data_IF_403076297682
#
_entry.id   IF_403076297682
#
_cell.length_a   1.000
_cell.length_b   1.000
_cell.length_c   1.000
_cell.angle_alpha   90.00
_cell.angle_beta   90.00
_cell.angle_gamma   90.00
#
_symmetry.space_group_name_H-M   'P 1'
#
loop_
_entity.id
_entity.type
_entity.pdbx_description
1 polymer ?
#
# COMPACT_ATOMS: atom_id res chain seq x y z
N UNK A 1 -14.21 1.87 -11.30
CA UNK A 1 -14.41 1.10 -10.43
C UNK A 1 -13.15 1.90 -9.29
N UNK A 2 -13.04 1.40 -8.13
CA UNK A 2 -12.77 1.75 -7.19
C UNK A 2 -10.86 1.56 -7.24
N UNK A 3 -10.88 0.38 -7.60
CA UNK A 3 -9.33 -0.16 -7.97
C UNK A 3 -8.90 -0.51 -9.58
N UNK A 4 -8.43 0.28 -9.73
CA UNK A 4 -7.79 0.35 -11.35
C UNK A 4 -7.23 -0.38 -11.64
N UNK A 5 -6.15 -0.43 -10.35
CA UNK A 5 -5.36 -1.29 -10.88
C UNK A 5 -5.01 -2.65 -10.36
N UNK A 6 -4.46 -3.23 -10.76
CA UNK A 6 -4.57 -4.98 -10.96
C UNK A 6 -3.68 -5.72 -9.62
N UNK A 7 -3.49 -6.15 -9.27
CA UNK A 7 -3.03 -7.02 -7.81
C UNK A 7 -2.02 -7.64 -8.48
N UNK A 8 -0.85 -7.42 -8.31
CA UNK A 8 0.17 -8.29 -8.71
C UNK A 8 0.93 -9.05 -8.07
N UNK A 9 0.92 -10.47 -7.90
CA UNK A 9 1.64 -11.23 -7.22
C UNK A 9 2.88 -12.27 -7.89
N UNK A 10 3.89 -12.38 -7.05
CA UNK A 10 4.67 -12.70 -7.78
C UNK A 10 4.64 -14.98 -7.09
N UNK A 11 6.06 -15.38 -7.79
CA UNK A 11 5.71 -16.43 -8.25
C UNK A 11 5.23 -17.46 -6.84
N UNK A 12 5.72 -16.63 -5.67
CA UNK A 12 5.38 -17.30 -4.48
C UNK A 12 4.20 -16.78 -4.04
N UNK A 13 3.17 -15.81 -4.95
CA UNK A 13 1.92 -15.50 -4.14
C UNK A 13 1.85 -14.68 -3.19
N UNK A 14 3.23 -13.99 -3.27
CA UNK A 14 3.58 -12.95 -2.38
C UNK A 14 3.07 -11.70 -3.08
N UNK A 15 2.16 -11.04 -2.66
CA UNK A 15 1.50 -9.10 -3.23
C UNK A 15 3.08 -8.48 -3.14
N UNK A 16 3.23 -7.99 -4.44
CA UNK A 16 3.98 -6.96 -4.38
C UNK A 16 3.69 -5.76 -4.90
N UNK A 17 3.00 -5.47 -5.61
CA UNK A 17 2.27 -4.30 -6.24
C UNK A 17 1.21 -4.15 -6.85
N UNK A 18 0.67 -2.94 -7.29
CA UNK A 18 -0.57 -3.25 -8.39
C UNK A 18 -0.13 -2.22 -9.45
N UNK A 19 -0.44 -2.79 -10.72
CA UNK A 19 0.72 -2.10 -11.73
C UNK A 19 1.20 -1.32 -12.01
N UNK A 20 1.48 0.07 -11.52
CA UNK A 20 2.42 1.07 -11.71
C UNK A 20 2.37 1.94 -10.09
N UNK A 21 2.15 0.76 -8.98
CA UNK A 21 1.68 1.05 -7.91
C UNK A 21 2.28 0.92 -6.55
N UNK A 22 2.66 1.64 -5.73
CA UNK A 22 2.93 0.94 -4.15
C UNK A 22 2.54 0.64 -3.87
N UNK A 23 1.77 -0.58 -3.30
CA UNK A 23 0.69 -0.83 -2.07
C UNK A 23 0.80 -0.93 -0.72
N UNK A 24 0.24 -0.84 0.10
CA UNK A 24 0.91 -0.61 1.49
C UNK A 24 -0.92 -1.04 2.82
N UNK A 25 -0.29 -2.13 3.30
CA UNK A 25 -1.19 -2.48 4.16
C UNK A 25 -1.05 -1.78 5.63
N UNK A 26 -1.89 -1.05 6.10
CA UNK A 26 -2.76 -0.93 7.94
C UNK A 26 -3.14 -2.32 8.49
N UNK A 27 -2.30 -2.84 9.37
CA UNK A 27 -2.56 -3.86 10.77
C UNK A 27 -2.53 -3.49 11.81
N UNK A 28 -3.49 -3.33 13.24
CA UNK A 28 -2.93 -2.69 13.91
C UNK A 28 -2.55 -1.08 14.31
N UNK A 29 -2.87 -0.71 13.77
CA UNK A 29 -1.90 0.72 12.92
C UNK A 29 -0.19 0.78 13.00
N UNK A 30 0.19 0.09 12.41
CA UNK A 30 1.35 -0.09 11.55
C UNK A 30 0.96 -0.25 9.92
N UNK A 31 1.69 0.10 9.20
CA UNK A 31 1.81 0.34 7.98
C UNK A 31 2.76 -0.55 7.47
N UNK A 32 2.88 -1.95 6.09
CA UNK A 32 3.35 -2.54 5.73
C UNK A 32 3.53 -2.22 4.44
N UNK A 33 4.37 -2.81 3.56
CA UNK A 33 4.41 -2.62 1.84
C UNK A 33 5.43 -3.61 1.58
N UNK A 34 5.20 -4.44 0.48
CA UNK A 34 6.23 -5.48 -0.06
C UNK A 34 7.53 -5.27 -0.13
N UNK A 35 8.49 -6.33 -0.20
CA UNK A 35 9.70 -5.44 -0.02
C UNK A 35 10.23 -5.92 -2.02
N UNK A 36 11.26 -5.35 -2.41
CA UNK A 36 11.40 -5.12 -3.28
C UNK A 36 11.66 -6.59 -4.15
N UNK A 37 12.27 -7.21 -2.94
CA UNK A 37 12.78 -8.74 -3.32
C UNK A 37 11.34 -9.81 -4.02
N UNK A 38 10.00 -9.10 -3.23
CA UNK A 38 9.26 -10.03 -4.10
C UNK A 38 8.58 -9.45 -5.04
N UNK A 39 9.44 -8.34 -5.96
CA UNK A 39 8.81 -7.92 -7.25
C UNK A 39 8.30 -6.00 -6.85
N UNK A 40 8.13 -5.45 -5.29
CA UNK A 40 7.79 -4.32 -5.21
C UNK A 40 8.49 -3.38 -6.40
N UNK A 41 7.74 -1.97 -6.75
CA UNK A 41 8.10 -1.14 -7.50
C UNK A 41 9.25 -0.67 -6.41
N UNK A 42 10.42 0.09 -6.53
CA UNK A 42 11.35 1.23 -6.11
C UNK A 42 10.92 2.53 -6.35
N UNK A 43 9.89 2.72 -5.82
CA UNK A 43 9.23 3.83 -5.89
C UNK A 43 9.64 4.78 -4.86
N UNK A 44 9.96 6.41 -5.44
CA UNK A 44 10.51 7.45 -4.62
C UNK A 44 9.67 7.94 -3.38
N UNK A 45 8.32 7.89 -3.22
CA UNK A 45 7.26 7.67 -2.22
C UNK A 45 7.48 6.86 -1.33
N UNK A 46 7.78 5.66 -1.88
CA UNK A 46 7.80 4.48 -0.84
C UNK A 46 9.04 4.67 0.33
N UNK A 47 9.95 4.77 -0.39
CA UNK A 47 11.48 5.12 0.24
C UNK A 47 11.32 6.35 1.17
N UNK A 48 10.81 6.76 0.87
CA UNK A 48 10.15 8.29 1.72
C UNK A 48 9.47 8.02 2.86
N UNK A 49 8.19 7.00 2.68
CA UNK A 49 7.30 6.92 3.88
C UNK A 49 8.09 5.46 4.97
N UNK A 50 8.76 5.02 3.90
CA UNK A 50 9.75 3.87 4.93
C UNK A 50 10.61 4.75 5.77
N UNK A 51 10.88 5.56 5.32
CA UNK A 51 12.17 6.23 6.18
C UNK A 51 11.26 7.35 6.87
N UNK A 52 9.92 8.00 6.66
CA UNK A 52 9.85 9.22 7.35
C UNK A 52 8.48 8.79 8.15
N UNK A 53 8.10 7.98 8.19
CA UNK A 53 6.63 7.58 8.52
C UNK A 53 6.61 5.61 9.06
N UNK A 54 8.13 5.42 8.79
CA UNK A 54 7.78 3.56 9.67
C UNK A 54 7.35 2.83 9.21
N UNK A 55 7.00 2.82 7.97
CA UNK A 55 6.68 1.80 7.46
C UNK A 55 7.41 0.48 7.08
N UNK A 56 6.99 -0.61 7.41
CA UNK A 56 7.98 -1.95 7.70
C UNK A 56 8.09 -2.57 6.38
N UNK A 57 8.73 -2.79 5.92
CA UNK A 57 9.19 -3.79 4.95
C UNK A 57 8.71 -5.05 5.36
N UNK A 58 8.01 -5.94 4.76
CA UNK A 58 7.10 -7.23 4.90
C UNK A 58 6.41 -8.14 4.11
N UNK A 59 6.91 -9.18 3.84
CA UNK A 59 6.12 -10.00 2.45
C UNK A 59 4.78 -9.81 2.94
N UNK A 60 3.82 -9.95 1.80
CA UNK A 60 2.38 -10.18 2.48
C UNK A 60 1.74 -10.84 1.21
N UNK A 61 1.09 -11.96 2.10
CA UNK A 61 -0.22 -12.78 0.93
C UNK A 61 -1.50 -12.32 1.13
N UNK A 62 -2.18 -12.87 -0.46
CA UNK A 62 -3.97 -12.65 0.07
C UNK A 62 -4.20 -13.15 1.02
N UNK A 63 -3.44 -14.36 1.77
CA UNK A 63 -4.66 -15.17 3.03
C UNK A 63 -4.34 -13.84 4.30
N UNK A 64 -3.20 -12.81 3.86
CA UNK A 64 -2.97 -12.05 4.92
C UNK A 64 -3.96 -10.96 5.36
N UNK A 65 -4.92 -10.85 4.24
CA UNK A 65 -5.16 -9.48 4.28
C UNK A 65 -6.59 -9.72 5.04
N UNK A 66 -6.86 -10.57 5.68
CA UNK A 66 -8.24 -10.79 6.87
C UNK A 66 -8.04 -9.87 8.14
N UNK A 67 -6.65 -9.72 8.74
CA UNK A 67 -6.16 -8.57 10.02
C UNK A 67 -5.92 -7.56 9.40
N UNK A 68 -5.97 -6.60 8.01
CA UNK A 68 -5.95 -5.76 7.25
C UNK A 68 -7.14 -4.55 7.37
N UNK A 69 -7.10 -3.37 7.82
CA UNK A 69 -7.76 -2.85 8.26
C UNK A 69 -8.24 -1.32 7.06
N UNK A 70 -7.20 -0.82 6.17
CA UNK A 70 -6.73 -0.06 5.47
C UNK A 70 -5.58 -0.47 4.38
N UNK A 71 -6.18 0.13 3.11
CA UNK A 71 -5.22 -0.12 2.20
C UNK A 71 -5.39 1.17 1.38
N UNK A 72 -3.72 0.82 0.61
CA UNK A 72 -3.48 2.32 0.17
C UNK A 72 -2.44 2.35 -0.85
N UNK A 73 -2.41 2.98 -2.28
CA UNK A 73 -1.66 2.69 -2.98
C UNK A 73 -0.77 4.18 -3.49
N UNK A 74 0.74 4.09 -3.45
CA UNK A 74 1.35 5.42 -3.99
C UNK A 74 1.96 5.63 -5.13
N UNK A 75 2.55 6.56 -5.88
CA UNK A 75 3.42 6.65 -6.88
C UNK A 75 3.53 8.23 -7.25
N UNK A 76 4.17 8.69 -8.14
CA UNK A 76 4.66 9.70 -8.23
C UNK A 76 3.86 11.24 -8.33
N UNK A 77 2.46 10.63 -8.54
CA UNK A 77 1.17 11.53 -8.39
C UNK A 77 0.40 11.48 -6.74
N UNK A 78 1.11 10.78 -6.22
CA UNK A 78 0.38 10.71 -5.37
C UNK A 78 -0.19 9.62 -4.32
N UNK A 79 -1.27 9.43 -3.20
CA UNK A 79 -1.50 8.36 -2.83
C UNK A 79 -3.08 8.37 -2.88
N UNK A 80 -3.45 6.77 -3.20
CA UNK A 80 -4.85 7.19 -3.46
C UNK A 80 -5.71 5.41 -2.57
N UNK A 81 -6.89 5.87 -1.92
CA UNK A 81 -7.03 4.19 -0.94
C UNK A 81 -7.35 3.61 -1.87
N UNK A 82 -7.39 2.64 -1.44
CA UNK A 82 -8.44 1.12 -2.08
C UNK A 82 -9.87 0.89 -1.41
N UNK A 83 -10.42 1.11 -2.22
CA UNK A 83 -11.53 0.79 -1.58
C UNK A 83 -12.27 -0.86 -1.35
N UNK A 84 -11.56 -1.39 -2.43
CA UNK A 84 -12.16 -2.93 -2.46
C UNK A 84 -11.05 -3.92 -2.88
N UNK A 85 -11.04 -5.16 -2.79
CA UNK A 85 -10.02 -5.95 -3.61
C UNK A 85 -10.95 -7.16 -3.36
N UNK A 86 -10.90 -8.03 -4.57
CA UNK A 86 -12.23 -8.83 -4.83
C UNK A 86 -13.75 -8.57 -4.34
N UNK A 87 -13.89 -8.96 -2.97
CA UNK A 87 -15.27 -9.10 -2.36
C UNK A 87 -15.32 -8.38 -0.67
N UNK A 88 -13.88 -7.98 -0.97
CA UNK A 88 -13.62 -7.49 0.55
C UNK A 88 -14.02 -5.56 0.05
N UNK A 89 -14.36 -4.72 0.93
CA UNK A 89 -14.30 -3.37 1.34
C UNK A 89 -13.38 -3.25 2.39
N UNK A 90 -12.82 -1.92 2.50
CA UNK A 90 -11.76 -1.41 2.72
C UNK A 90 -12.05 -0.11 3.28
N UNK A 91 -11.78 0.36 4.66
CA UNK A 91 -12.11 2.06 4.94
C UNK A 91 -11.10 3.22 4.35
N UNK A 92 -11.54 4.12 3.72
CA UNK A 92 -10.28 5.05 3.99
C UNK A 92 -10.02 5.90 5.29
N UNK A 93 -9.26 4.68 6.14
CA UNK A 93 -9.20 5.07 7.67
C UNK A 93 -8.52 6.48 8.04
N UNK A 94 -8.39 6.56 9.17
CA UNK A 94 -7.34 7.62 9.97
C UNK A 94 -5.84 7.66 9.63
N UNK A 95 -5.30 5.87 9.35
CA UNK A 95 -3.87 6.37 8.83
C UNK A 95 -3.98 6.77 7.59
N UNK A 96 -4.53 6.06 6.73
CA UNK A 96 -4.32 6.68 5.58
C UNK A 96 -4.61 8.06 5.30
N UNK A 97 -5.72 8.41 5.82
CA UNK A 97 -5.81 10.18 5.94
C UNK A 97 -4.31 10.71 6.18
N UNK A 98 -4.01 10.09 7.46
CA UNK A 98 -2.68 10.74 7.64
C UNK A 98 -1.55 11.01 6.76
N UNK A 99 -1.42 9.75 6.16
CA UNK A 99 -0.19 9.84 5.13
C UNK A 99 -0.84 11.08 3.94
N UNK A 100 -1.91 10.72 4.09
CA UNK A 100 -2.71 11.76 2.45
C UNK A 100 -2.10 13.52 2.69
N UNK A 101 -2.47 13.61 4.76
CA UNK A 101 -2.24 14.81 4.79
C UNK A 101 -0.69 14.83 4.95
N UNK A 102 0.44 14.49 4.89
CA UNK A 102 1.72 14.08 5.25
C UNK A 102 1.95 14.69 3.46
N UNK A 103 1.98 13.58 2.86
CA UNK A 103 2.36 13.77 1.48
C UNK A 103 1.57 14.77 0.63
N UNK A 104 0.19 15.33 0.97
CA UNK A 104 0.00 17.02 0.55
C UNK A 104 0.87 17.87 1.19
N UNK A 105 1.01 17.91 2.04
CA UNK A 105 2.26 19.43 2.72
C UNK A 105 3.52 18.89 1.71
N UNK A 106 3.83 18.15 1.48
CA UNK A 106 5.25 17.98 0.63
C UNK A 106 4.70 18.49 -0.83
N UNK A 107 3.41 18.57 -1.29
CA UNK A 107 3.67 18.46 -2.48
C UNK A 107 3.48 17.04 -3.68
N UNK A 108 3.23 16.03 -3.10
CA UNK A 108 2.91 15.08 -3.41
C UNK A 108 1.46 14.97 -3.98
#
# INVERSE_FOLDING_TARGET
>A
NGYDDALMLNESDKICCCSSSNIYFVKKNKIFTPPINDGALDGTVRRLLIEKKKVEVRSISLNNLSNVSEIFLTNSMGLRPVSKINNRSFKNGPITKKITEYLNKLGI
#
